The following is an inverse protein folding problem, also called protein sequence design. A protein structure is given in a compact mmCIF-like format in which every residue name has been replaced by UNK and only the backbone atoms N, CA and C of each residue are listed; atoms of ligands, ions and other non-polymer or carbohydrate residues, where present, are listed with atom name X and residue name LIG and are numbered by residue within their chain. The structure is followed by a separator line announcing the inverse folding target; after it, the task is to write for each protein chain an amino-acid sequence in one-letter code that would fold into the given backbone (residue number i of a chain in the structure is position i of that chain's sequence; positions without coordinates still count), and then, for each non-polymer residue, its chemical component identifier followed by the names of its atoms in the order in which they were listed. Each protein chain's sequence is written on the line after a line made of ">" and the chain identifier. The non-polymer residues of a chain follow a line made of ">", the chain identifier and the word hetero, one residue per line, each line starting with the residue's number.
data_IF_210269381297
#
_entry.id   IF_210269381297
#
_cell.length_a   1.000
_cell.length_b   1.000
_cell.length_c   1.000
_cell.angle_alpha   90.00
_cell.angle_beta   90.00
_cell.angle_gamma   90.00
#
_symmetry.space_group_name_H-M   'P 1'
#
loop_
_entity.id
_entity.type
_entity.pdbx_description
1 polymer ?
#
# COMPACT_ATOMS: atom_id res chain seq x y z
N UNK A 1 36.06 18.95 -4.01
CA UNK A 1 34.68 19.13 -2.79
C UNK A 1 33.88 18.93 -3.69
N UNK A 2 32.95 17.63 -3.52
CA UNK A 2 31.87 17.46 -3.99
C UNK A 2 30.55 16.77 -2.51
N UNK A 3 29.74 17.50 -2.90
CA UNK A 3 28.59 17.40 -1.56
C UNK A 3 27.64 16.43 -1.86
N UNK A 4 27.83 15.46 -0.66
CA UNK A 4 26.63 14.56 -1.03
C UNK A 4 25.30 15.05 -0.47
N UNK A 5 23.91 15.17 -1.12
CA UNK A 5 22.65 15.33 -0.32
C UNK A 5 21.89 14.33 0.48
N UNK A 6 21.84 13.85 1.50
CA UNK A 6 21.21 12.94 1.96
C UNK A 6 19.49 12.95 2.11
N UNK A 7 19.44 11.72 1.76
CA UNK A 7 17.94 11.04 1.53
C UNK A 7 16.90 11.54 2.42
N UNK A 8 15.49 11.73 1.91
CA UNK A 8 14.58 11.43 2.70
C UNK A 8 13.74 10.09 3.03
N UNK A 9 13.47 9.87 4.12
CA UNK A 9 13.05 8.57 4.59
C UNK A 9 11.84 9.21 5.19
N UNK A 10 10.82 9.01 4.48
CA UNK A 10 8.98 8.70 5.18
C UNK A 10 9.16 8.16 6.45
N UNK A 11 8.30 8.60 7.14
CA UNK A 11 7.95 7.97 8.33
C UNK A 11 6.01 8.15 8.30
N UNK A 12 5.30 6.84 8.90
CA UNK A 12 3.99 7.13 8.97
C UNK A 12 3.78 6.63 10.67
N UNK A 13 3.37 7.33 11.18
CA UNK A 13 2.47 7.16 12.93
C UNK A 13 1.23 6.94 12.58
N UNK A 14 0.64 5.99 13.50
CA UNK A 14 -0.74 5.85 13.83
C UNK A 14 -0.74 5.92 14.88
N UNK A 15 -1.38 6.27 16.22
CA UNK A 15 -1.93 6.65 16.98
C UNK A 15 -3.54 5.97 17.28
N UNK A 16 -3.35 5.00 18.52
CA UNK A 16 -5.10 5.22 18.83
C UNK A 16 -4.95 5.35 20.01
N UNK A 17 -6.27 5.73 20.68
CA UNK A 17 -5.55 6.05 22.21
C UNK A 17 -7.61 5.50 23.06
N UNK A 18 -7.47 4.69 23.53
CA UNK A 18 -8.47 4.12 24.07
C UNK A 18 -8.15 4.80 25.83
N UNK A 19 -9.44 5.29 26.89
CA UNK A 19 -9.70 6.04 27.18
C UNK A 19 -9.56 4.93 28.98
N UNK A 20 -8.50 5.51 29.49
CA UNK A 20 -8.14 5.21 31.29
C UNK A 20 -9.25 4.41 32.44
N UNK A 21 -8.04 3.47 32.39
CA UNK A 21 -8.24 3.30 33.64
C UNK A 21 -6.27 3.12 34.59
N UNK A 22 -6.62 3.72 35.60
CA UNK A 22 -5.11 3.82 36.03
C UNK A 22 -4.56 2.73 37.00
N UNK A 23 -3.87 2.18 36.22
CA UNK A 23 -2.79 1.01 37.08
C UNK A 23 -1.80 1.60 37.02
N UNK A 24 -0.63 1.90 37.93
CA UNK A 24 0.40 2.53 37.54
C UNK A 24 1.38 1.06 37.25
N UNK A 25 1.53 0.77 36.32
CA UNK A 25 2.16 0.11 35.62
C UNK A 25 3.64 0.96 35.21
N UNK A 26 5.07 0.50 35.48
CA UNK A 26 6.13 1.35 34.98
C UNK A 26 6.06 1.06 33.66
N UNK A 27 5.68 2.83 33.07
CA UNK A 27 6.01 3.26 32.04
C UNK A 27 7.14 2.80 31.16
N UNK A 28 7.25 1.33 30.43
CA UNK A 28 8.19 0.97 29.56
C UNK A 28 8.28 1.88 28.52
N UNK A 29 9.15 2.37 28.24
CA UNK A 29 9.40 3.21 27.10
C UNK A 29 9.14 2.46 25.70
N UNK A 30 8.98 2.73 25.04
CA UNK A 30 8.18 1.84 23.90
C UNK A 30 9.97 1.76 22.74
N UNK A 31 10.04 0.31 23.12
CA UNK A 31 11.57 0.29 22.10
C UNK A 31 11.27 0.21 20.65
N UNK A 32 12.03 0.68 19.68
CA UNK A 32 11.75 0.64 18.20
C UNK A 32 13.08 -0.53 18.05
N UNK A 33 12.45 -1.39 17.22
CA UNK A 33 13.46 -1.93 16.48
C UNK A 33 13.22 -2.49 15.53
N UNK A 34 14.26 -2.72 14.26
CA UNK A 34 14.22 -2.64 12.95
C UNK A 34 14.49 -3.70 12.44
N UNK A 35 13.20 -4.49 11.59
CA UNK A 35 13.80 -5.50 10.62
C UNK A 35 13.49 -5.40 9.09
N UNK A 36 14.80 -5.98 8.68
CA UNK A 36 14.62 -6.39 7.42
C UNK A 36 13.70 -7.53 6.99
N UNK A 37 12.61 -7.05 5.88
CA UNK A 37 11.44 -7.96 5.47
C UNK A 37 12.61 -8.67 4.53
N UNK A 38 12.82 -7.71 3.42
CA UNK A 38 13.65 -8.62 2.25
C UNK A 38 14.52 -7.36 1.71
N UNK A 39 15.84 -8.14 1.16
CA UNK A 39 16.57 -6.58 0.50
C UNK A 39 17.00 -7.31 -0.55
N UNK A 40 16.72 -6.16 -1.71
CA UNK A 40 17.34 -6.79 -3.18
C UNK A 40 18.24 -5.15 -3.57
N UNK A 41 19.42 -4.91 -3.55
CA UNK A 41 19.93 -3.90 -3.71
C UNK A 41 21.19 -4.01 -4.92
N UNK A 42 21.17 -5.40 -5.00
CA UNK A 42 22.44 -6.11 -6.23
C UNK A 42 21.16 -6.18 -7.45
N UNK A 43 20.26 -6.01 -7.30
CA UNK A 43 19.27 -6.45 -8.18
C UNK A 43 19.26 -8.23 -8.91
N UNK A 44 18.85 -8.45 -8.09
CA UNK A 44 18.77 -10.73 -7.74
C UNK A 44 17.76 -10.77 -8.13
N UNK A 45 17.13 -9.54 -7.37
CA UNK A 45 15.31 -10.01 -6.84
C UNK A 45 14.39 -9.03 -6.67
N UNK A 46 13.19 -8.93 -6.63
CA UNK A 46 12.60 -7.69 -6.63
C UNK A 46 12.54 -6.76 -5.72
N UNK A 47 12.85 -5.41 -5.92
CA UNK A 47 13.06 -4.59 -5.21
C UNK A 47 11.33 -3.78 -4.87
N UNK A 48 11.47 -4.17 -3.48
CA UNK A 48 9.89 -3.82 -2.97
C UNK A 48 9.92 -2.40 -2.22
N UNK A 49 8.79 -1.97 -2.25
CA UNK A 49 8.55 0.06 -2.85
C UNK A 49 7.10 -0.10 -1.76
N UNK A 50 7.10 0.94 -1.91
CA UNK A 50 5.89 1.40 -0.88
C UNK A 50 4.96 0.72 -0.07
N UNK A 51 5.69 0.17 1.12
CA UNK A 51 4.83 -0.94 1.57
C UNK A 51 4.04 0.33 2.48
N UNK A 52 2.79 0.00 2.89
CA UNK A 52 1.62 0.43 3.62
C UNK A 52 1.06 -0.94 4.16
N UNK A 53 0.34 -0.58 5.60
CA UNK A 53 -0.07 -1.68 6.34
C UNK A 53 -1.03 -1.43 7.48
N UNK A 54 -1.76 -2.27 7.83
CA UNK A 54 -3.03 -2.11 8.73
C UNK A 54 -2.88 -3.12 9.46
N UNK A 55 -3.93 -3.12 10.60
CA UNK A 55 -3.90 -4.30 11.28
C UNK A 55 -5.21 -4.66 10.69
N UNK A 56 -5.32 -5.99 11.06
CA UNK A 56 -6.64 -6.61 10.71
C UNK A 56 -7.27 -7.48 11.70
N UNK A 57 -8.02 -7.38 13.20
CA UNK A 57 -8.36 -7.89 13.65
C UNK A 57 -8.31 -9.40 13.50
N UNK A 58 -8.10 -9.92 15.05
CA UNK A 58 -8.66 -11.72 14.83
C UNK A 58 -10.06 -11.79 15.66
N UNK A 59 -10.65 -12.81 14.97
CA UNK A 59 -12.13 -13.21 15.73
C UNK A 59 -11.76 -14.47 16.05
N UNK A 60 -11.77 -13.84 17.92
CA UNK A 60 -11.86 -14.96 19.08
C UNK A 60 -10.86 -15.83 19.46
N UNK A 61 -9.83 -16.43 18.22
CA UNK A 61 -9.36 -17.29 18.10
C UNK A 61 -8.27 -17.14 17.27
N UNK A 62 -7.91 -16.15 16.30
CA UNK A 62 -6.67 -15.87 15.84
C UNK A 62 -5.67 -14.93 16.28
N UNK A 63 -4.38 -14.87 15.81
CA UNK A 63 -3.29 -13.59 16.13
C UNK A 63 -4.14 -12.50 15.32
N UNK A 64 -3.88 -11.14 15.68
CA UNK A 64 -4.18 -9.89 14.59
C UNK A 64 -2.63 -10.39 13.76
N UNK A 65 -3.83 -10.09 12.40
CA UNK A 65 -3.21 -9.77 11.23
C UNK A 65 -2.41 -8.66 10.90
N UNK A 66 -1.06 -8.35 11.08
CA UNK A 66 -0.36 -7.62 10.21
C UNK A 66 -0.75 -8.00 8.21
N UNK A 67 -1.56 -7.17 7.94
CA UNK A 67 -1.75 -6.73 6.46
C UNK A 67 -0.86 -5.65 5.62
N UNK A 68 0.11 -5.81 4.43
CA UNK A 68 0.86 -5.23 3.91
C UNK A 68 0.50 -5.26 2.84
N UNK A 69 0.04 -3.81 1.90
CA UNK A 69 0.23 -3.73 0.40
C UNK A 69 2.09 -3.43 -0.29
N UNK A 70 2.08 -3.82 -1.27
CA UNK A 70 3.61 -3.38 -1.47
C UNK A 70 3.84 -3.40 -3.15
N UNK A 71 4.56 -2.73 -3.39
CA UNK A 71 4.75 -3.07 -5.60
C UNK A 71 6.39 -3.24 -5.63
N UNK A 72 6.74 -4.22 -6.53
CA UNK A 72 8.21 -3.99 -6.83
C UNK A 72 8.39 -2.41 -8.04
N UNK A 73 9.49 -1.75 -7.72
CA UNK A 73 9.86 -0.73 -8.51
C UNK A 73 11.20 -1.35 -9.73
N UNK A 74 10.66 -0.57 -10.98
CA UNK A 74 11.92 -0.74 -12.03
C UNK A 74 12.29 0.56 -12.26
N UNK A 75 13.21 1.41 -11.65
CA UNK A 75 13.41 2.88 -11.91
C UNK A 75 12.79 3.50 -10.92
N UNK A 76 12.38 5.13 -11.55
CA UNK A 76 11.61 5.92 -11.38
C UNK A 76 10.26 6.10 -12.01
N UNK A 77 9.14 5.68 -11.04
CA UNK A 77 7.63 5.61 -11.40
C UNK A 77 7.15 4.89 -12.00
N UNK A 78 8.49 3.84 -12.15
CA UNK A 78 7.96 2.17 -12.87
C UNK A 78 7.65 1.44 -11.49
N UNK A 79 5.92 1.33 -11.44
CA UNK A 79 5.28 0.36 -10.49
C UNK A 79 4.95 -0.81 -10.60
N UNK A 80 5.45 -1.84 -10.84
CA UNK A 80 4.98 -3.71 -11.21
C UNK A 80 3.78 -3.91 -10.41
N UNK A 81 3.05 -4.85 -10.41
CA UNK A 81 1.48 -5.37 -10.29
C UNK A 81 1.70 -4.62 -8.14
N UNK A 82 0.54 -4.77 -7.51
CA UNK A 82 0.19 -4.79 -6.51
C UNK A 82 0.35 -5.94 -5.77
N UNK A 83 1.20 -6.07 -4.40
CA UNK A 83 1.28 -7.60 -3.87
C UNK A 83 0.79 -7.08 -2.35
N UNK A 84 0.24 -8.04 -2.11
CA UNK A 84 -0.17 -7.98 -0.75
C UNK A 84 1.15 -9.40 0.32
N UNK A 85 1.40 -9.00 1.44
CA UNK A 85 2.24 -9.36 2.44
C UNK A 85 1.34 -9.73 4.04
N UNK A 86 1.52 -10.51 4.55
CA UNK A 86 0.53 -10.73 5.45
C UNK A 86 2.05 -11.86 6.81
N UNK A 87 1.41 -11.23 7.81
CA UNK A 87 2.19 -11.55 9.77
C UNK A 87 0.94 -11.60 10.00
N UNK A 88 1.14 -13.03 10.97
CA UNK A 88 0.03 -13.30 11.62
C UNK A 88 0.77 -13.91 13.00
N UNK A 89 1.83 -13.23 13.29
CA UNK A 89 2.74 -13.42 14.43
C UNK A 89 3.37 -12.10 14.85
N UNK A 90 3.07 -11.11 14.83
CA UNK A 90 3.25 -9.57 15.19
C UNK A 90 4.09 -9.34 14.46
N UNK A 91 4.40 -9.57 13.34
CA UNK A 91 5.64 -9.28 12.40
C UNK A 91 7.25 -9.64 12.72
N UNK A 92 7.20 -11.39 13.36
CA UNK A 92 7.82 -11.86 13.20
C UNK A 92 8.07 -12.68 11.92
N UNK A 93 7.46 -12.99 11.57
CA UNK A 93 7.30 -14.06 9.96
C UNK A 93 6.92 -13.70 9.50
N UNK A 94 6.62 -13.87 8.33
CA UNK A 94 5.66 -13.18 6.71
C UNK A 94 5.65 -14.06 5.99
N UNK A 95 4.50 -13.80 5.07
CA UNK A 95 4.28 -15.06 4.16
C UNK A 95 5.31 -15.02 2.86
N UNK A 96 4.36 -15.49 1.98
CA UNK A 96 5.20 -15.22 0.70
C UNK A 96 4.33 -14.26 0.31
N UNK A 97 4.57 -12.59 -0.73
CA UNK A 97 3.87 -11.89 -1.32
C UNK A 97 2.81 -12.54 -2.05
N UNK A 98 1.80 -12.22 -2.14
CA UNK A 98 0.42 -12.38 -2.98
C UNK A 98 0.06 -11.39 -4.29
N UNK A 99 -0.10 -12.04 -5.74
CA UNK A 99 -0.50 -10.62 -6.20
C UNK A 99 -2.00 -10.26 -6.25
N UNK A 100 -2.17 -8.79 -6.33
CA UNK A 100 -3.27 -8.45 -6.11
C UNK A 100 -4.27 -8.00 -7.24
N UNK A 101 -4.94 -8.57 -7.76
CA UNK A 101 -5.49 -9.02 -9.08
C UNK A 101 -6.29 -7.65 -9.33
N UNK A 102 -6.91 -7.34 -8.68
CA UNK A 102 -7.98 -6.38 -8.63
C UNK A 102 -7.23 -4.75 -9.23
N UNK A 103 -6.11 -4.72 -8.45
CA UNK A 103 -5.30 -3.61 -9.12
C UNK A 103 -3.81 -3.93 -10.04
N UNK A 104 -4.29 -4.90 -11.30
CA UNK A 104 -3.53 -5.34 -12.02
C UNK A 104 -3.61 -4.20 -13.51
N UNK A 105 -2.60 -3.66 -13.97
CA UNK A 105 -2.55 -2.75 -15.54
C UNK A 105 -3.86 -3.12 -16.34
N UNK A 106 -4.53 -2.18 -16.26
CA UNK A 106 -5.21 -2.24 -17.90
C UNK A 106 -5.29 -1.50 -18.74
N UNK A 107 -6.13 -1.75 -20.55
CA UNK A 107 -5.48 -0.85 -21.41
C UNK A 107 -6.84 0.06 -21.04
N UNK A 108 -6.42 1.67 -21.50
CA UNK A 108 -7.25 2.54 -21.17
C UNK A 108 -8.02 2.87 -22.64
N UNK A 109 -9.08 2.57 -22.24
CA UNK A 109 -10.22 2.47 -23.60
C UNK A 109 -9.93 3.85 -24.59
N UNK A 110 -9.80 3.91 -25.77
CA UNK A 110 -9.55 4.68 -27.13
C UNK A 110 -8.18 5.91 -26.78
N UNK A 111 -7.10 4.54 -26.05
CA UNK A 111 -5.51 5.22 -26.05
C UNK A 111 -4.82 3.96 -26.42
N UNK A 112 -4.60 3.37 -27.76
CA UNK A 112 -4.03 2.24 -27.92
C UNK A 112 -2.58 2.42 -27.02
N UNK A 113 -2.14 1.06 -26.34
CA UNK A 113 -1.19 1.19 -26.36
C UNK A 113 -0.69 1.82 -25.26
N UNK A 114 -1.39 2.39 -24.27
CA UNK A 114 -1.59 3.39 -22.85
C UNK A 114 -2.05 2.30 -21.88
N UNK A 115 -1.42 2.30 -20.57
CA UNK A 115 -1.54 0.90 -19.55
C UNK A 115 -1.80 1.84 -18.38
N UNK A 116 -3.18 1.90 -17.68
CA UNK A 116 -3.64 2.49 -16.41
C UNK A 116 -2.95 1.87 -15.20
N UNK A 117 -2.30 1.04 -14.86
CA UNK A 117 -1.77 0.62 -13.56
C UNK A 117 -1.98 1.51 -12.49
N UNK A 118 -2.11 1.24 -11.07
CA UNK A 118 -2.32 1.43 -9.64
C UNK A 118 -1.15 1.65 -8.79
N UNK A 119 -0.81 2.84 -8.47
CA UNK A 119 0.19 3.25 -7.45
C UNK A 119 -0.11 3.25 -5.82
N UNK A 120 0.93 3.48 -4.77
CA UNK A 120 0.47 3.85 -2.97
C UNK A 120 -0.52 3.27 -2.87
N UNK A 121 -1.08 2.25 -3.26
CA UNK A 121 -1.96 1.43 -2.51
C UNK A 121 -1.82 1.50 -0.79
N UNK A 122 -3.25 2.22 -0.54
CA UNK A 122 -3.13 1.88 1.22
C UNK A 122 -3.98 1.25 1.60
N UNK A 123 -4.09 0.14 2.66
CA UNK A 123 -5.25 -0.67 3.25
C UNK A 123 -5.76 0.11 4.41
N UNK A 124 -6.54 -0.18 4.81
CA UNK A 124 -7.45 0.16 6.49
C UNK A 124 -8.35 -0.86 6.55
N UNK A 125 -8.21 -1.30 7.65
CA UNK A 125 -9.44 -2.33 8.03
C UNK A 125 -10.87 -1.72 8.50
N UNK A 126 -11.93 -1.36 8.10
CA UNK A 126 -13.05 -1.24 8.03
C UNK A 126 -14.25 -1.82 9.36
N UNK A 127 -13.57 -2.14 10.56
CA UNK A 127 -14.83 -2.76 11.52
C UNK A 127 -16.40 -3.33 11.40
N UNK A 128 -17.02 -2.09 10.41
CA UNK A 128 -18.60 -2.03 10.52
C UNK A 128 -18.68 -2.95 9.54
N UNK A 129 -17.70 -3.49 8.46
CA UNK A 129 -18.49 -4.34 7.48
C UNK A 129 -17.38 -6.12 7.45
N UNK A 130 -16.49 -5.66 8.61
CA UNK A 130 -15.45 -6.55 8.46
C UNK A 130 -14.16 -6.96 7.23
N UNK A 131 -13.90 -5.88 6.55
CA UNK A 131 -13.26 -5.96 5.31
C UNK A 131 -12.37 -5.02 5.79
N UNK A 132 -11.31 -5.34 4.68
CA UNK A 132 -10.08 -3.90 4.39
C UNK A 132 -10.36 -3.50 2.79
N UNK A 133 -10.66 -2.18 3.24
CA UNK A 133 -10.23 -1.38 2.08
C UNK A 133 -9.01 -1.07 1.38
N UNK A 134 -8.77 -1.13 -0.01
CA UNK A 134 -7.58 -0.46 -0.53
C UNK A 134 -7.58 0.31 -1.53
N UNK A 135 -6.83 1.45 -1.13
CA UNK A 135 -6.97 2.69 -2.07
C UNK A 135 -5.84 2.71 -2.69
N UNK A 136 -5.81 3.41 -4.05
CA UNK A 136 -4.46 3.92 -4.81
C UNK A 136 -4.97 4.61 -5.89
N UNK A 137 -3.97 5.04 -6.49
CA UNK A 137 -4.28 6.29 -7.68
C UNK A 137 -3.57 5.73 -8.92
N UNK A 138 -4.19 6.05 -9.73
CA UNK A 138 -4.09 6.07 -11.55
C UNK A 138 -2.74 6.68 -11.84
N UNK A 139 -2.24 5.33 -12.47
CA UNK A 139 -0.77 6.28 -13.23
C UNK A 139 -0.64 5.23 -14.36
N UNK A 140 -0.40 5.95 -15.18
CA UNK A 140 -0.05 5.56 -17.01
C UNK A 140 1.29 5.10 -17.18
N UNK A 141 1.41 3.88 -18.26
CA UNK A 141 2.24 3.61 -18.63
C UNK A 141 2.26 3.19 -20.24
N UNK A 142 3.67 3.52 -21.07
CA UNK A 142 3.66 2.59 -22.74
C UNK A 142 4.88 2.51 -22.12
N UNK A 143 4.68 1.12 -22.61
CA UNK A 143 5.38 -0.45 -22.69
C UNK A 143 5.62 -0.09 -20.94
N UNK A 144 7.55 -0.34 -20.63
CA UNK A 144 8.01 -0.67 -19.35
C UNK A 144 7.74 0.75 -18.41
N UNK A 145 7.61 1.71 -19.49
CA UNK A 145 7.92 3.30 -18.85
C UNK A 145 6.59 4.15 -18.64
N UNK A 146 6.79 4.59 -17.42
CA UNK A 146 5.68 6.10 -17.42
C UNK A 146 5.85 6.62 -18.40
N UNK A 147 4.28 7.17 -18.72
CA UNK A 147 3.90 7.65 -19.80
C UNK A 147 3.99 9.22 -19.71
N UNK A 148 5.13 9.74 -19.59
CA UNK A 148 5.57 11.20 -19.60
C UNK A 148 4.58 12.12 -20.35
N UNK A 149 4.34 11.87 -21.12
CA UNK A 149 3.28 12.52 -22.53
C UNK A 149 2.04 12.16 -22.23
N UNK A 150 1.48 11.36 -22.04
CA UNK A 150 0.30 10.50 -22.00
C UNK A 150 -0.75 10.41 -20.48
N UNK A 151 -0.02 11.91 -19.63
CA UNK A 151 -0.72 11.52 -18.17
C UNK A 151 -1.96 12.04 -18.28
N UNK A 152 -2.99 11.16 -18.36
CA UNK A 152 -4.66 11.70 -18.33
C UNK A 152 -4.68 12.11 -16.77
N UNK A 153 -6.21 12.73 -16.44
CA UNK A 153 -6.41 12.86 -15.42
C UNK A 153 -6.51 11.46 -14.47
N UNK A 154 -6.38 12.00 -13.17
CA UNK A 154 -5.58 10.98 -12.15
C UNK A 154 -7.11 10.78 -11.26
N UNK A 155 -7.31 9.67 -11.01
CA UNK A 155 -8.25 9.50 -9.76
C UNK A 155 -8.06 7.85 -8.92
N UNK A 156 -8.69 8.30 -7.91
CA UNK A 156 -8.56 6.87 -7.21
C UNK A 156 -9.22 5.43 -7.67
N UNK A 157 -8.82 4.33 -7.57
CA UNK A 157 -9.28 3.34 -7.49
C UNK A 157 -9.39 2.53 -6.09
N UNK A 158 -10.21 1.55 -5.70
CA UNK A 158 -10.23 0.94 -4.74
C UNK A 158 -10.87 -0.24 -5.29
N UNK A 159 -10.55 -1.50 -4.46
CA UNK A 159 -10.75 -2.75 -3.78
C UNK A 159 -11.40 -3.02 -2.80
N UNK A 160 -11.84 -3.96 -2.29
CA UNK A 160 -12.22 -4.41 -1.17
C UNK A 160 -11.85 -6.01 -0.90
N UNK A 161 -10.77 -6.33 -0.13
CA UNK A 161 -10.53 -7.77 0.97
C UNK A 161 -11.71 -8.11 1.74
N UNK A 162 -12.22 -8.89 1.69
CA UNK A 162 -13.58 -10.23 2.47
C UNK A 162 -12.25 -10.64 3.57
N UNK A 163 -12.80 -10.85 4.33
CA UNK A 163 -12.05 -11.71 6.02
C UNK A 163 -11.46 -13.04 4.94
N UNK A 164 -12.14 -14.00 3.85
CA UNK A 164 -11.89 -15.15 3.75
C UNK A 164 -10.65 -14.93 3.14
N UNK A 165 -10.45 -13.91 2.80
CA UNK A 165 -9.09 -13.47 1.30
C UNK A 165 -9.84 -12.97 0.10
N UNK A 166 -11.22 -13.20 -0.53
CA UNK A 166 -11.42 -12.81 -1.73
C UNK A 166 -11.19 -11.23 -1.95
N UNK A 167 -11.36 -10.96 -2.83
CA UNK A 167 -11.01 -9.79 -3.70
C UNK A 167 -11.99 -9.35 -4.57
N UNK A 168 -12.71 -8.18 -3.93
CA UNK A 168 -13.73 -7.90 -5.19
C UNK A 168 -13.30 -6.79 -6.35
N UNK A 169 -14.10 -6.90 -7.68
CA UNK A 169 -13.56 -5.69 -8.77
C UNK A 169 -13.05 -4.84 -8.50
N UNK A 170 -12.21 -4.12 -8.99
CA UNK A 170 -11.98 -3.01 -9.08
C UNK A 170 -13.21 -1.83 -9.64
N UNK A 171 -12.87 -0.48 -8.29
CA UNK A 171 -14.07 0.39 -8.55
C UNK A 171 -12.71 1.85 -9.21
N UNK A 172 -13.43 2.71 -9.41
CA UNK A 172 -13.07 4.09 -9.74
C UNK A 172 -13.89 4.66 -7.90
N UNK A 173 -13.37 5.17 -7.42
CA UNK A 173 -13.87 6.02 -6.22
C UNK A 173 -14.22 7.37 -7.06
N UNK A 174 -15.73 7.67 -7.30
CA UNK A 174 -16.05 9.09 -7.36
C UNK A 174 -16.26 9.78 -6.73
N UNK A 175 -15.72 10.40 -6.05
CA UNK A 175 -16.12 11.54 -5.35
C UNK A 175 -16.18 13.26 -5.98
N UNK A 176 -17.53 13.65 -5.66
CA UNK A 176 -18.26 14.38 -6.09
C UNK A 176 -18.10 16.29 -4.94
N UNK A 177 -16.93 15.87 -4.97
CA UNK A 177 -16.60 16.97 -4.15
C UNK A 177 -15.13 17.78 -5.27
N UNK A 178 -15.29 19.31 -4.82
CA UNK A 178 -14.59 19.93 -6.20
C UNK A 178 -13.07 20.08 -5.82
N UNK A 179 -12.85 19.93 -4.12
CA UNK A 179 -11.39 19.97 -3.36
C UNK A 179 -10.83 18.48 -4.42
N UNK A 180 -11.33 17.57 -4.44
CA UNK A 180 -10.75 16.25 -5.39
C UNK A 180 -10.26 16.35 -6.72
N UNK A 181 -10.57 17.62 -7.43
CA UNK A 181 -10.37 18.01 -8.58
C UNK A 181 -8.89 18.58 -8.99
N UNK A 182 -8.17 19.21 -7.70
CA UNK A 182 -7.07 19.96 -7.82
C UNK A 182 -5.96 19.00 -7.28
N UNK A 183 -4.92 18.86 -8.47
CA UNK A 183 -3.85 18.61 -8.00
C UNK A 183 -2.93 19.29 -6.87
N UNK A 184 -2.87 20.53 -6.59
CA UNK A 184 -2.21 21.00 -5.54
C UNK A 184 -3.19 21.88 -5.07
N UNK A 185 -3.95 21.35 -3.75
CA UNK A 185 -4.02 22.30 -2.80
C UNK A 185 -3.33 23.51 -1.87
#
# INVERSE_FOLDING_TARGET
>A
MKHAFPGWTMVGLLVAIDSLSYCTTAQETPSITREILSQNRDGSSITWFHPKACVVPASDSMAETLFMTMQGIDGSDTFGPVHSWSSVDQGRTWSQPEPIHAFNRREVPNHPGLMAGVCDVVPEYHPPTDTVLAIGQVVFYRGPRFATKDQLARYPIYAVRSRDGSWSKRQVLHWDDPRGSFIYS
#
